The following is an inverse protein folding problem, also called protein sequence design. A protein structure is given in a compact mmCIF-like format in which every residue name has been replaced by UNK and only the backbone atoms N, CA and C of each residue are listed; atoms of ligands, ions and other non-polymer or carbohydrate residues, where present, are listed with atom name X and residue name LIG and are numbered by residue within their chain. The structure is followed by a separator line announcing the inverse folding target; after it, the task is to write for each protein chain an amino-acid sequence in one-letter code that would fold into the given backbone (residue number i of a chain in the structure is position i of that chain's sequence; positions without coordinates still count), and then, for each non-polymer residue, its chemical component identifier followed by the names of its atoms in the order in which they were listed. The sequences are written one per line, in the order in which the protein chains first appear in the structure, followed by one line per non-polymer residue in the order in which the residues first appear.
data_IF_616187758655
#
_entry.id   IF_616187758655
#
_cell.length_a   1.000
_cell.length_b   1.000
_cell.length_c   1.000
_cell.angle_alpha   90.00
_cell.angle_beta   90.00
_cell.angle_gamma   90.00
#
_symmetry.space_group_name_H-M   'P 1'
#
loop_
_entity.id
_entity.type
_entity.pdbx_description
1 polymer ?
#
# COMPACT_ATOMS: atom_id res chain seq x y z
N UNK A 1 -2.33 12.57 2.13
CA UNK A 1 -1.64 11.97 1.55
C UNK A 1 -1.81 11.53 0.61
N UNK A 2 -0.93 10.60 -0.53
CA UNK A 2 -1.06 10.59 -1.78
C UNK A 2 -1.42 9.56 -2.48
N UNK A 3 -2.39 9.12 -3.47
CA UNK A 3 -2.25 7.75 -3.71
C UNK A 3 -1.33 7.83 -4.55
N UNK A 4 -1.38 6.14 -4.69
CA UNK A 4 -0.23 5.74 -5.36
C UNK A 4 -0.54 4.66 -6.63
N UNK A 5 -0.22 4.58 -7.47
CA UNK A 5 -0.74 2.83 -8.34
C UNK A 5 0.24 1.89 -7.61
N UNK A 6 0.70 1.30 -6.39
CA UNK A 6 1.25 0.79 -5.95
C UNK A 6 0.07 -0.20 -5.30
N UNK A 7 0.46 -1.45 -5.29
CA UNK A 7 -0.34 -2.65 -4.86
C UNK A 7 0.25 -3.57 -4.42
N UNK A 8 -0.39 -3.86 -2.59
CA UNK A 8 -0.12 -5.43 -2.13
C UNK A 8 -1.08 -6.06 -2.35
N UNK A 9 -1.08 -7.52 -2.90
CA UNK A 9 -1.98 -8.23 -3.08
C UNK A 9 -3.29 -7.58 -3.51
N UNK A 10 -3.11 -6.83 -5.24
CA UNK A 10 -4.17 -5.93 -5.62
C UNK A 10 -4.78 -5.10 -4.77
N UNK A 11 -4.00 -4.90 -3.48
CA UNK A 11 -4.97 -3.94 -2.07
C UNK A 11 -3.99 -2.61 -2.99
N UNK A 12 -4.47 -1.07 -3.13
CA UNK A 12 -3.86 0.09 -3.20
C UNK A 12 -3.23 0.71 -1.88
N UNK A 13 -1.93 1.22 -2.36
CA UNK A 13 -1.28 1.57 -1.27
C UNK A 13 -1.21 3.25 -1.83
N UNK A 14 -1.34 4.30 -0.57
CA UNK A 14 -0.99 5.56 -0.82
C UNK A 14 0.50 5.68 0.08
N UNK A 15 0.82 6.99 -0.05
CA UNK A 15 2.07 7.78 0.48
C UNK A 15 1.81 8.70 1.42
N UNK A 16 2.44 9.12 2.46
CA UNK A 16 1.80 10.14 3.71
C UNK A 16 2.98 10.38 4.66
N UNK A 17 3.34 11.69 4.93
CA UNK A 17 4.02 11.28 6.42
C UNK A 17 5.47 10.65 6.17
N UNK A 18 6.13 10.50 4.91
CA UNK A 18 6.99 9.26 4.58
C UNK A 18 6.92 7.81 4.62
N UNK A 19 6.09 7.60 4.94
CA UNK A 19 4.91 6.28 5.28
C UNK A 19 4.45 6.24 4.00
N UNK A 20 4.10 4.35 3.88
CA UNK A 20 3.36 3.38 2.97
C UNK A 20 1.98 3.18 3.76
N UNK A 21 0.64 3.22 3.47
CA UNK A 21 -0.32 2.75 3.85
C UNK A 21 -0.76 1.67 2.86
N UNK A 22 -1.19 0.66 3.82
CA UNK A 22 -2.30 -0.26 2.88
C UNK A 22 -4.06 -0.36 3.13
N UNK A 23 -4.49 0.32 1.88
CA UNK A 23 -5.82 0.21 1.72
C UNK A 23 -6.45 -1.54 1.58
N UNK A 24 -7.90 -1.42 2.12
CA UNK A 24 -8.74 -2.15 1.44
C UNK A 24 -9.11 -2.34 0.12
N UNK A 25 -8.98 -1.22 -0.16
CA UNK A 25 -9.52 -1.10 -1.53
C UNK A 25 -8.73 -1.77 -2.69
N UNK A 26 -9.38 -2.52 -3.10
CA UNK A 26 -9.04 -3.27 -4.38
C UNK A 26 -9.39 -2.65 -5.90
N UNK A 27 -10.38 -2.12 -5.82
CA UNK A 27 -11.43 -1.55 -7.11
C UNK A 27 -10.15 -0.25 -7.76
N UNK A 28 -9.79 -0.48 -8.65
CA UNK A 28 -9.69 1.05 -9.64
C UNK A 28 -10.30 2.26 -9.50
N UNK A 29 -11.77 2.10 -9.07
CA UNK A 29 -12.73 3.11 -9.70
C UNK A 29 -13.22 3.69 -8.60
N UNK A 30 -12.81 2.54 -7.19
CA UNK A 30 -13.19 3.48 -5.74
C UNK A 30 -11.51 3.95 -5.53
N UNK A 31 -11.02 3.51 -5.78
CA UNK A 31 -9.28 3.90 -5.31
C UNK A 31 -9.78 5.18 -6.00
N UNK A 32 -9.96 6.11 -7.44
CA UNK A 32 -10.05 6.96 -7.99
C UNK A 32 -11.32 7.94 -7.00
N UNK A 33 -11.97 7.73 -6.75
CA UNK A 33 -13.43 8.53 -6.17
C UNK A 33 -12.96 8.27 -4.69
N UNK A 34 -12.07 7.22 -3.85
CA UNK A 34 -11.87 7.63 -2.35
C UNK A 34 -11.30 8.97 -2.22
N UNK A 35 -11.74 9.47 -0.97
CA UNK A 35 -11.15 10.80 -0.32
C UNK A 35 -9.79 10.06 0.24
N UNK A 36 -8.53 9.77 0.12
CA UNK A 36 -7.41 9.13 0.92
C UNK A 36 -7.48 9.94 2.50
N UNK A 37 -7.65 10.95 2.48
CA UNK A 37 -7.17 11.74 3.74
C UNK A 37 -8.39 11.50 4.74
N UNK A 38 -9.37 11.06 4.32
CA UNK A 38 -10.75 10.56 5.10
C UNK A 38 -10.45 9.07 5.64
N UNK A 39 -9.41 8.27 4.91
CA UNK A 39 -9.54 7.01 5.22
C UNK A 39 -8.70 6.51 6.54
N UNK A 40 -9.93 5.69 7.23
CA UNK A 40 -9.55 5.31 8.56
C UNK A 40 -8.77 4.25 8.80
N UNK A 41 -9.18 3.10 7.77
CA UNK A 41 -8.65 1.69 8.01
C UNK A 41 -7.37 1.82 7.14
N UNK A 42 -6.72 2.36 6.80
CA UNK A 42 -5.38 2.36 6.59
C UNK A 42 -4.30 1.77 7.51
N UNK A 43 -3.03 0.60 6.76
CA UNK A 43 -2.26 -0.29 7.75
C UNK A 43 -0.96 0.34 6.89
N UNK A 44 -0.19 0.38 8.26
CA UNK A 44 1.16 0.92 7.83
C UNK A 44 1.90 -0.34 6.81
N UNK A 45 3.04 -0.44 5.98
CA UNK A 45 3.07 -0.76 5.53
C UNK A 45 4.56 -0.64 5.38
N UNK A 46 5.46 0.53 5.32
CA UNK A 46 6.57 1.19 4.94
C UNK A 46 7.31 -0.08 5.43
N UNK A 47 7.91 -0.69 6.33
CA UNK A 47 8.85 -1.90 6.58
C UNK A 47 8.85 -3.14 5.96
N UNK A 48 7.67 -2.93 5.12
CA UNK A 48 7.53 -4.34 4.05
C UNK A 48 7.62 -3.43 2.88
N UNK A 49 6.76 -2.82 2.30
CA UNK A 49 6.88 -2.13 0.91
C UNK A 49 8.68 -1.95 0.23
N UNK A 50 9.28 -0.55 1.13
CA UNK A 50 10.02 -0.55 0.81
C UNK A 50 11.60 -1.52 0.62
N UNK A 51 11.66 -2.78 1.31
CA UNK A 51 12.43 -3.83 0.86
C UNK A 51 12.27 -4.18 -0.58
N UNK A 52 11.28 -4.38 -0.47
CA UNK A 52 10.54 -5.03 -2.21
C UNK A 52 10.44 -4.11 -3.21
N UNK A 53 10.54 -3.15 -3.24
CA UNK A 53 10.63 -1.63 -3.90
C UNK A 53 12.05 -1.64 -4.79
N UNK A 54 13.15 -1.80 -3.39
CA UNK A 54 14.67 -1.72 -3.32
C UNK A 54 14.69 -2.89 -4.09
N UNK A 55 14.35 -4.47 -3.86
CA UNK A 55 15.15 -5.32 -4.19
C UNK A 55 14.66 -5.95 -5.69
N UNK A 56 13.63 -5.04 -6.19
CA UNK A 56 12.85 -5.42 -7.54
C UNK A 56 12.78 -4.25 -8.51
N UNK A 57 13.91 -2.80 -7.78
CA UNK A 57 13.74 -1.97 -8.42
C UNK A 57 12.56 -0.75 -8.86
N UNK A 58 11.26 -1.56 -8.72
CA UNK A 58 10.45 -1.14 -8.85
C UNK A 58 9.57 -0.36 -7.97
N UNK A 59 9.37 1.19 -8.08
CA UNK A 59 8.54 1.90 -7.08
C UNK A 59 7.43 2.64 -7.44
N UNK A 60 6.80 2.60 -8.58
CA UNK A 60 5.57 2.47 -9.07
C UNK A 60 4.75 1.81 -9.97
N UNK A 61 3.17 1.66 -10.03
CA UNK A 61 2.71 0.83 -11.01
C UNK A 61 2.83 -0.64 -11.26
N UNK A 62 3.09 -1.24 -9.96
CA UNK A 62 3.70 -2.28 -9.45
C UNK A 62 2.75 -3.08 -8.58
N UNK A 63 2.26 -4.66 -8.83
CA UNK A 63 1.31 -5.23 -7.34
C UNK A 63 2.28 -6.44 -7.11
N UNK A 64 3.01 -6.21 -5.87
CA UNK A 64 3.44 -6.80 -4.71
C UNK A 64 2.49 -8.15 -4.95
N UNK A 65 3.15 -9.34 -5.39
CA UNK A 65 2.37 -10.49 -4.40
C UNK A 65 3.42 -11.32 -3.17
N UNK A 66 2.78 -11.37 -2.17
CA UNK A 66 3.38 -11.61 -0.70
C UNK A 66 2.79 -13.24 -0.53
N UNK A 67 3.93 -13.95 0.32
CA UNK A 67 3.43 -15.25 0.58
C UNK A 67 2.47 -15.26 1.80
N UNK A 68 2.60 -14.03 2.97
CA UNK A 68 1.81 -13.82 3.50
C UNK A 68 1.64 -12.31 3.81
N UNK A 69 0.11 -12.05 3.89
CA UNK A 69 0.10 -10.63 4.55
C UNK A 69 -0.38 -10.32 5.22
N UNK A 70 -0.50 -11.04 6.08
CA UNK A 70 -0.83 -10.97 7.64
C UNK A 70 0.33 -10.41 8.46
N UNK A 71 1.35 -11.33 7.73
CA UNK A 71 2.71 -10.87 8.15
C UNK A 71 2.76 -8.98 8.25
N UNK A 72 2.72 -8.54 7.05
CA UNK A 72 3.19 -7.20 6.39
C UNK A 72 2.27 -6.72 7.65
N UNK A 73 0.70 -6.98 8.10
CA UNK A 73 -0.24 -6.15 8.82
C UNK A 73 0.41 -5.81 10.48
N UNK A 74 1.11 -7.17 10.86
CA UNK A 74 1.30 -7.17 11.86
C UNK A 74 2.30 -6.84 12.65
N UNK A 75 3.67 -6.26 11.93
CA UNK A 75 4.66 -5.07 11.81
C UNK A 75 4.30 -3.58 12.35
N UNK A 76 3.06 -3.17 11.59
CA UNK A 76 2.72 -2.04 11.89
C UNK A 76 1.93 -1.68 13.39
N UNK A 77 1.55 -2.20 14.41
CA UNK A 77 0.98 -2.07 15.34
C UNK A 77 1.29 -1.63 16.73
#
# INVERSE_FOLDING_TARGET
MKKTNLRIQNRYVSYGDNKYYLSDISSLDNWKECDIDTYTELIDVTDSIVPLMKKHGESSNVNFIVDNIDQLIQTGG
#
